data_IF_602309310827
#
_entry.id   IF_602309310827
#
_cell.length_a   1.000
_cell.length_b   1.000
_cell.length_c   1.000
_cell.angle_alpha   90.00
_cell.angle_beta   90.00
_cell.angle_gamma   90.00
#
_symmetry.space_group_name_H-M   'P 1'
#
loop_
_entity.id
_entity.type
_entity.pdbx_description
1 polymer ?
#
# COMPACT_ATOMS: atom_id res chain seq x y z
N UNK A 1 6.56 -30.02 18.42
CA UNK A 1 5.30 -30.04 17.66
C UNK A 1 3.92 -28.46 17.28
N UNK A 2 4.07 -28.27 16.27
CA UNK A 2 2.97 -27.06 15.90
C UNK A 2 1.56 -27.87 16.23
N UNK A 3 1.42 -27.43 17.20
CA UNK A 3 -0.26 -27.05 17.13
C UNK A 3 -1.57 -26.62 16.15
N UNK A 4 -2.19 -27.47 15.38
CA UNK A 4 -2.84 -27.13 14.29
C UNK A 4 -3.63 -26.21 14.54
N UNK A 5 -4.23 -25.91 16.10
CA UNK A 5 -5.13 -24.77 15.87
C UNK A 5 -4.68 -24.17 17.62
N UNK A 6 -4.88 -22.99 17.83
CA UNK A 6 -4.23 -22.49 19.22
C UNK A 6 -5.42 -21.59 19.50
N UNK A 7 -5.69 -20.69 20.74
CA UNK A 7 -6.43 -19.62 21.26
C UNK A 7 -6.69 -18.72 20.30
N UNK A 8 -5.65 -18.34 19.73
CA UNK A 8 -5.56 -17.01 18.94
C UNK A 8 -6.35 -17.18 17.92
N UNK A 9 -6.02 -17.99 17.10
CA UNK A 9 -6.82 -18.33 15.54
C UNK A 9 -8.49 -17.72 15.51
N UNK A 10 -8.85 -17.36 16.56
CA UNK A 10 -10.17 -16.92 15.88
C UNK A 10 -10.02 -15.33 16.11
N UNK A 11 -9.27 -15.10 17.02
CA UNK A 11 -9.04 -13.20 17.31
C UNK A 11 -8.09 -13.37 15.54
N UNK A 12 -6.98 -13.52 15.16
CA UNK A 12 -6.72 -13.76 13.57
C UNK A 12 -7.43 -13.43 12.73
N UNK A 13 -8.03 -14.62 12.78
CA UNK A 13 -9.25 -14.60 11.51
C UNK A 13 -10.38 -13.99 11.59
N UNK A 14 -10.83 -13.39 12.98
CA UNK A 14 -12.00 -12.36 13.16
C UNK A 14 -11.21 -10.53 12.78
N UNK A 15 -10.25 -10.46 12.51
CA UNK A 15 -9.51 -9.50 12.03
C UNK A 15 -8.92 -9.54 10.49
N UNK A 16 -8.19 -10.77 10.33
CA UNK A 16 -8.06 -11.26 8.74
C UNK A 16 -9.11 -10.82 7.61
N UNK A 17 -10.05 -11.55 8.33
CA UNK A 17 -11.17 -12.31 6.66
C UNK A 17 -12.03 -10.74 6.98
N UNK A 18 -11.78 -9.60 7.65
CA UNK A 18 -12.78 -8.31 7.85
C UNK A 18 -11.54 -7.47 6.83
N UNK A 19 -10.56 -7.83 7.28
CA UNK A 19 -8.90 -6.73 6.98
C UNK A 19 -9.10 -7.60 4.83
N UNK A 20 -9.45 -8.46 4.71
CA UNK A 20 -9.02 -9.00 3.49
C UNK A 20 -10.37 -8.21 2.59
N UNK A 21 -11.47 -8.63 3.35
CA UNK A 21 -12.64 -7.58 2.10
C UNK A 21 -12.34 -6.25 1.99
N UNK A 22 -11.71 -5.64 2.93
CA UNK A 22 -11.58 -4.15 3.24
C UNK A 22 -10.47 -3.83 1.79
N UNK A 23 -9.32 -4.87 1.72
CA UNK A 23 -8.24 -5.08 1.05
C UNK A 23 -8.95 -5.07 -0.35
N UNK A 24 -10.35 -5.74 -0.46
CA UNK A 24 -10.32 -6.28 -1.63
C UNK A 24 -11.20 -5.09 -2.42
N UNK A 25 -12.51 -4.51 -1.71
CA UNK A 25 -12.70 -3.19 -2.19
C UNK A 25 -11.86 -2.40 -2.89
N UNK A 26 -10.79 -2.17 -3.44
CA UNK A 26 -9.82 -1.12 -3.73
C UNK A 26 -10.35 -1.49 -5.27
N UNK A 27 -9.47 -3.07 -5.44
CA UNK A 27 -9.43 -3.06 -6.78
C UNK A 27 -10.84 -3.74 -7.55
N UNK A 28 -11.70 -4.37 -7.02
CA UNK A 28 -13.25 -4.83 -7.53
C UNK A 28 -13.67 -2.82 -7.79
N UNK A 29 -13.55 -1.82 -6.72
CA UNK A 29 -14.42 -0.94 -7.53
C UNK A 29 -13.55 -0.60 -8.55
N UNK A 30 -11.97 -0.49 -8.92
CA UNK A 30 -11.25 -0.30 -10.07
C UNK A 30 -11.79 -0.82 -11.19
N UNK A 31 -12.27 -2.09 -11.13
CA UNK A 31 -12.68 -3.05 -12.13
C UNK A 31 -14.03 -2.65 -12.56
N UNK A 32 -14.73 -1.88 -12.11
CA UNK A 32 -15.78 -1.23 -12.28
C UNK A 32 -15.42 -0.31 -13.25
N UNK A 33 -14.72 0.96 -12.80
CA UNK A 33 -14.39 2.35 -13.53
C UNK A 33 -13.77 1.63 -14.94
N UNK A 34 -12.89 0.75 -14.95
CA UNK A 34 -12.04 0.13 -15.66
C UNK A 34 -13.51 -0.77 -17.07
N UNK A 35 -14.12 -1.47 -16.81
CA UNK A 35 -15.10 -1.43 -17.31
C UNK A 35 -16.23 -0.63 -18.12
N UNK A 36 -16.55 0.31 -17.35
CA UNK A 36 -17.06 1.75 -17.95
C UNK A 36 -16.34 2.32 -18.99
N UNK A 37 -14.95 2.51 -18.28
CA UNK A 37 -14.06 3.04 -19.63
C UNK A 37 -14.11 1.99 -21.14
N UNK A 38 -14.08 0.62 -20.33
CA UNK A 38 -12.94 -0.15 -21.54
C UNK A 38 -14.32 0.31 -22.83
N UNK A 39 -15.85 0.22 -22.70
CA UNK A 39 -16.76 0.38 -23.26
C UNK A 39 -16.29 1.60 -24.63
N UNK A 40 -15.79 2.47 -24.37
CA UNK A 40 -15.53 3.61 -24.85
C UNK A 40 -14.46 3.22 -25.98
N UNK A 41 -14.04 2.07 -26.09
CA UNK A 41 -12.61 1.82 -26.96
C UNK A 41 -11.37 1.23 -26.27
N UNK A 42 -10.78 1.04 -27.23
CA UNK A 42 -9.29 0.13 -26.83
C UNK A 42 -8.00 1.56 -26.09
N UNK A 43 -8.00 2.79 -27.36
CA UNK A 43 -7.36 3.95 -26.89
C UNK A 43 -7.54 4.81 -25.34
N UNK A 44 -9.34 5.31 -25.15
CA UNK A 44 -9.41 5.42 -23.29
C UNK A 44 -8.98 4.47 -22.48
N UNK A 45 -8.93 2.91 -22.99
CA UNK A 45 -8.64 2.11 -21.82
C UNK A 45 -7.59 1.99 -21.54
N UNK A 46 -6.92 1.97 -22.87
CA UNK A 46 -5.11 1.86 -22.77
C UNK A 46 -4.84 3.66 -21.62
N UNK A 47 -5.51 4.30 -21.98
CA UNK A 47 -4.73 5.53 -21.41
C UNK A 47 -5.38 5.83 -19.51
N UNK A 48 -6.16 4.64 -19.64
CA UNK A 48 -6.57 5.04 -18.34
C UNK A 48 -5.78 4.08 -17.46
N UNK A 49 -5.52 3.06 -18.33
CA UNK A 49 -4.40 1.83 -17.16
C UNK A 49 -2.69 2.48 -17.08
N UNK A 50 -2.50 3.47 -18.55
CA UNK A 50 -0.93 4.54 -17.78
C UNK A 50 -1.23 5.17 -16.65
N UNK A 51 -2.36 5.85 -16.93
CA UNK A 51 -2.40 6.73 -15.57
C UNK A 51 -2.72 6.49 -14.65
N UNK A 52 -4.14 5.47 -14.43
CA UNK A 52 -3.60 4.64 -12.79
C UNK A 52 -2.52 3.98 -12.20
N UNK A 53 -1.60 3.91 -13.50
CA UNK A 53 0.02 3.43 -12.97
C UNK A 53 0.59 4.31 -12.26
N UNK A 54 0.53 6.15 -13.07
CA UNK A 54 1.30 6.69 -12.50
C UNK A 54 0.75 7.12 -10.93
N UNK A 55 -0.83 7.74 -11.19
CA UNK A 55 -1.17 7.59 -9.89
C UNK A 55 -0.87 6.72 -8.77
N UNK A 56 -0.76 5.72 -9.09
CA UNK A 56 -0.24 4.80 -8.29
C UNK A 56 0.84 5.32 -7.46
N UNK A 57 1.87 5.33 -8.16
CA UNK A 57 3.42 5.75 -7.78
C UNK A 57 3.51 6.95 -7.02
N UNK A 58 2.89 8.09 -7.63
CA UNK A 58 2.44 8.89 -7.17
C UNK A 58 2.02 9.38 -5.57
N UNK A 59 1.12 8.46 -5.36
CA UNK A 59 0.34 8.45 -4.42
C UNK A 59 0.91 7.98 -3.16
N UNK A 60 1.17 6.43 -3.57
CA UNK A 60 1.01 5.35 -2.62
C UNK A 60 2.10 5.13 -1.50
N UNK A 61 3.44 6.92 -2.00
CA UNK A 61 4.31 6.98 -0.67
C UNK A 61 4.17 7.80 0.01
N UNK A 62 2.43 8.27 -0.02
CA UNK A 62 1.79 9.59 0.99
C UNK A 62 1.11 8.57 1.97
N UNK A 63 0.65 7.08 1.70
CA UNK A 63 0.37 6.27 2.70
C UNK A 63 0.81 6.20 4.30
N UNK A 64 2.17 6.36 4.15
CA UNK A 64 2.67 6.60 6.00
C UNK A 64 1.58 7.83 6.15
N UNK A 65 1.03 8.87 5.71
CA UNK A 65 -0.18 9.79 6.81
C UNK A 65 -0.60 9.25 7.19
N UNK A 66 -1.25 8.27 6.80
CA UNK A 66 -2.22 7.77 7.89
C UNK A 66 -1.72 6.72 8.98
N UNK A 67 -0.50 6.38 8.41
CA UNK A 67 0.32 5.42 9.30
C UNK A 67 0.98 5.81 10.58
N UNK A 68 1.25 7.27 10.30
CA UNK A 68 2.24 8.38 10.71
C UNK A 68 1.07 9.00 11.97
N UNK A 69 0.08 9.07 11.80
CA UNK A 69 -1.21 10.14 12.33
C UNK A 69 -1.84 8.96 13.16
N UNK A 70 -2.15 7.99 12.82
CA UNK A 70 -3.32 6.79 13.59
C UNK A 70 -2.66 6.68 14.94
N UNK A 71 -1.37 6.38 15.29
CA UNK A 71 -0.44 6.06 16.17
C UNK A 71 -0.65 7.37 17.11
N UNK A 72 -0.22 8.58 16.58
CA UNK A 72 0.20 9.69 17.25
C UNK A 72 -1.18 9.85 17.78
N UNK A 73 -2.20 10.35 16.99
CA UNK A 73 -3.59 10.70 17.48
C UNK A 73 -3.92 9.43 18.71
N UNK A 74 -3.97 8.14 18.49
CA UNK A 74 -4.45 6.75 20.01
C UNK A 74 -3.70 7.56 20.40
N UNK A 75 -2.38 7.65 20.46
CA UNK A 75 -1.69 7.81 22.24
C UNK A 75 -2.10 8.91 23.11
N UNK A 76 -1.84 9.87 22.05
CA UNK A 76 -2.64 11.44 22.96
C UNK A 76 -4.25 11.34 23.55
N UNK A 77 -5.16 10.87 22.79
CA UNK A 77 -6.11 10.08 22.77
C UNK A 77 -6.65 9.58 23.82
N UNK A 78 -5.28 8.20 23.68
CA UNK A 78 -4.88 7.10 25.35
C UNK A 78 -4.72 7.59 26.21
N UNK A 79 -4.24 8.55 26.47
CA UNK A 79 -3.27 9.48 27.68
C UNK A 79 -5.03 10.61 28.61
N UNK A 80 -5.95 10.45 27.50
CA UNK A 80 -7.17 11.63 27.94
C UNK A 80 -6.68 13.58 27.89
N UNK A 81 -5.53 13.56 26.57
CA UNK A 81 -5.16 14.54 25.86
C UNK A 81 -5.84 14.78 24.63
N UNK A 82 -6.45 15.13 24.79
CA UNK A 82 -7.78 15.40 23.47
C UNK A 82 -7.09 16.74 22.61
N UNK A 83 -6.53 17.53 23.25
CA UNK A 83 -6.09 18.99 22.45
C UNK A 83 -4.74 18.18 21.99
N UNK A 84 -3.67 17.74 22.22
CA UNK A 84 -2.53 16.68 21.71
C UNK A 84 -2.86 16.45 20.72
N UNK A 85 -3.94 15.51 20.82
CA UNK A 85 -5.08 14.78 19.74
C UNK A 85 -5.33 15.38 18.51
N UNK A 86 -5.76 16.83 18.80
CA UNK A 86 -6.58 17.18 18.06
C UNK A 86 -5.05 18.27 17.26
N UNK A 87 -4.31 18.78 17.68
CA UNK A 87 -3.01 19.44 17.48
C UNK A 87 -2.32 18.32 16.30
N UNK A 88 -2.49 17.20 16.43
CA UNK A 88 -1.93 15.87 15.72
C UNK A 88 -2.50 16.03 14.74
N UNK A 89 -3.70 15.88 14.30
CA UNK A 89 -4.77 16.10 13.61
C UNK A 89 -4.45 17.11 12.72
N UNK A 90 -4.61 18.31 13.19
CA UNK A 90 -4.10 19.81 12.56
C UNK A 90 -3.17 19.71 11.64
N UNK A 91 -1.80 19.40 12.21
CA UNK A 91 -0.35 18.93 11.73
C UNK A 91 -0.70 18.33 10.60
N UNK A 92 -1.11 16.98 10.52
CA UNK A 92 -1.17 16.00 9.89
C UNK A 92 -2.69 16.61 8.12
N UNK A 93 -3.29 17.47 8.45
CA UNK A 93 -4.04 17.83 7.69
C UNK A 93 -3.52 18.94 6.61
N UNK A 94 -2.61 19.53 7.32
CA UNK A 94 -1.85 20.81 6.84
C UNK A 94 -0.36 20.08 5.95
N UNK A 95 0.13 18.93 6.40
CA UNK A 95 1.01 17.90 5.85
C UNK A 95 0.34 17.68 4.43
N UNK A 96 -0.61 16.96 4.65
CA UNK A 96 -1.20 16.68 3.54
C UNK A 96 -1.90 17.25 2.21
N UNK A 97 -2.28 18.80 2.85
CA UNK A 97 -3.03 19.53 1.88
C UNK A 97 -1.23 20.13 1.02
N UNK A 98 -0.40 20.54 2.42
CA UNK A 98 1.04 20.83 1.72
C UNK A 98 1.48 19.96 0.40
N UNK A 99 1.57 18.61 0.96
CA UNK A 99 2.22 17.78 -0.36
C UNK A 99 1.23 17.25 -1.12
N UNK A 100 0.39 17.26 -0.94
CA UNK A 100 -0.90 17.02 -1.72
C UNK A 100 -1.08 18.33 -3.13
N UNK A 101 -0.63 19.66 -2.55
CA UNK A 101 -0.38 20.92 -3.72
C UNK A 101 0.83 20.26 -4.49
N UNK A 102 1.87 19.96 -3.70
CA UNK A 102 3.68 20.12 -4.16
C UNK A 102 3.26 19.02 -5.52
N UNK A 103 2.65 17.82 -4.83
CA UNK A 103 2.00 16.93 -5.82
C UNK A 103 1.07 16.72 -6.69
N UNK A 104 0.27 17.99 -6.97
CA UNK A 104 -0.62 18.53 -8.31
C UNK A 104 0.01 18.95 -8.84
N UNK A 105 1.32 20.14 -8.27
CA UNK A 105 2.36 21.04 -9.36
C UNK A 105 3.15 20.32 -9.93
N UNK A 106 3.82 19.43 -9.21
CA UNK A 106 4.55 18.09 -10.18
C UNK A 106 3.80 17.55 -11.52
N UNK A 107 2.83 16.84 -11.08
CA UNK A 107 1.98 15.96 -12.08
C UNK A 107 1.28 16.99 -13.75
N UNK A 108 1.13 17.92 -12.54
CA UNK A 108 0.40 19.33 -14.08
C UNK A 108 1.91 19.75 -14.94
N UNK A 109 2.82 19.84 -13.97
CA UNK A 109 3.73 20.66 -14.93
C UNK A 109 4.58 19.63 -15.56
N UNK A 110 5.30 18.41 -15.17
CA UNK A 110 5.74 17.19 -15.44
C UNK A 110 4.98 16.28 -16.79
N UNK A 111 3.46 16.82 -16.27
CA UNK A 111 2.57 15.30 -16.76
C UNK A 111 3.37 14.80 -18.36
N UNK A 112 3.72 15.81 -19.51
CA UNK A 112 4.10 15.10 -20.83
C UNK A 112 5.31 14.19 -20.57
N UNK A 113 6.36 14.47 -20.05
CA UNK A 113 7.58 14.10 -19.24
C UNK A 113 7.07 12.85 -18.66
N UNK A 114 5.94 12.39 -18.00
CA UNK A 114 5.65 11.44 -17.37
C UNK A 114 5.04 10.31 -17.86
N UNK A 115 4.54 10.90 -18.77
CA UNK A 115 3.32 10.36 -19.78
C UNK A 115 4.37 9.41 -21.25
N UNK A 116 5.20 10.14 -21.39
CA UNK A 116 6.15 9.75 -22.22
C UNK A 116 6.90 8.96 -21.36
N UNK A 117 7.72 9.20 -20.27
CA UNK A 117 8.35 8.21 -20.10
C UNK A 117 7.80 6.83 -19.61
N UNK A 118 6.29 6.58 -19.38
CA UNK A 118 5.15 5.83 -19.26
C UNK A 118 5.13 5.20 -20.93
N UNK A 119 5.50 5.59 -22.34
CA UNK A 119 5.12 4.96 -23.36
C UNK A 119 4.06 5.16 -23.71
N UNK A 120 3.29 6.51 -23.32
CA UNK A 120 2.18 7.03 -23.87
C UNK A 120 2.76 8.17 -25.24
N UNK A 121 2.82 7.43 -26.19
CA UNK A 121 3.43 8.11 -27.78
C UNK A 121 2.15 8.48 -28.46
N UNK A 122 1.74 8.74 -29.32
CA UNK A 122 1.18 9.25 -30.79
C UNK A 122 -0.05 9.15 -30.29
N UNK A 123 -1.44 8.83 -30.40
CA UNK A 123 -2.88 8.69 -30.38
C UNK A 123 -2.77 8.61 -28.98
N UNK A 124 -1.83 8.05 -28.15
CA UNK A 124 -2.60 7.89 -26.59
C UNK A 124 -1.99 8.86 -25.65
N UNK A 125 -1.77 9.75 -26.31
CA UNK A 125 -0.83 10.83 -25.23
C UNK A 125 -1.62 11.80 -24.99
N UNK A 126 -2.71 12.03 -25.90
CA UNK A 126 -3.91 13.29 -25.44
C UNK A 126 -4.59 12.88 -24.67
N UNK A 127 -5.28 11.83 -25.04
CA UNK A 127 -6.41 11.49 -24.10
C UNK A 127 -5.71 11.17 -22.64
N UNK A 128 -4.16 10.54 -22.57
CA UNK A 128 -3.90 10.52 -21.35
C UNK A 128 -3.66 11.67 -20.56
N UNK A 129 -2.77 12.70 -20.85
CA UNK A 129 -2.29 14.00 -21.24
C UNK A 129 -3.84 14.58 -20.01
N UNK A 130 -5.07 14.60 -20.87
CA UNK A 130 -6.04 15.53 -20.23
C UNK A 130 -7.17 14.52 -19.28
N UNK A 131 -6.55 13.12 -18.99
CA UNK A 131 -7.04 12.53 -17.91
C UNK A 131 -6.13 12.93 -16.62
N UNK A 132 -4.98 13.06 -16.82
CA UNK A 132 -3.62 13.16 -15.93
C UNK A 132 -4.36 14.45 -15.20
N UNK A 133 -4.16 15.44 -16.03
CA UNK A 133 -4.18 17.16 -15.45
C UNK A 133 -5.53 16.60 -14.57
N UNK A 134 -6.70 16.81 -15.19
CA UNK A 134 -8.02 16.50 -14.29
C UNK A 134 -7.91 15.83 -13.19
N UNK A 135 -7.22 14.36 -13.12
CA UNK A 135 -7.15 14.09 -11.98
C UNK A 135 -5.74 14.43 -10.51
N UNK A 136 -5.39 15.09 -11.47
CA UNK A 136 -3.90 15.92 -10.40
C UNK A 136 -4.66 16.69 -9.86
N UNK A 137 -5.59 17.49 -10.31
CA UNK A 137 -6.40 18.00 -9.36
C UNK A 137 -6.93 17.91 -7.91
N UNK A 138 -7.41 16.46 -7.99
CA UNK A 138 -7.91 15.81 -6.99
C UNK A 138 -6.45 15.36 -5.98
N UNK A 139 -5.08 15.76 -6.35
CA UNK A 139 -4.06 15.58 -5.15
C UNK A 139 -4.00 15.97 -3.95
N UNK A 140 -5.02 16.73 -3.45
CA UNK A 140 -4.79 17.07 -1.96
C UNK A 140 -6.26 16.78 -1.48
N UNK A 141 -7.13 16.41 -2.21
CA UNK A 141 -8.07 15.89 -1.77
C UNK A 141 -8.02 14.03 -1.69
N UNK A 142 -7.05 13.33 -2.12
CA UNK A 142 -6.41 12.18 -2.40
C UNK A 142 -5.66 12.18 -0.56
N UNK A 143 -5.06 12.95 -0.30
CA UNK A 143 -4.24 13.30 1.24
C UNK A 143 -5.22 13.66 1.96
N UNK A 144 -5.61 14.87 1.93
CA UNK A 144 -6.63 15.39 2.86
C UNK A 144 -7.66 13.94 3.54
N UNK A 145 -8.10 13.11 2.10
CA UNK A 145 -9.15 11.96 2.78
C UNK A 145 -8.01 10.75 3.55
N UNK A 146 -6.74 10.49 3.08
CA UNK A 146 -5.87 9.81 3.43
C UNK A 146 -5.85 9.97 5.22
N UNK A 147 -5.78 11.75 5.45
CA UNK A 147 -5.30 12.02 6.92
C UNK A 147 -6.72 12.10 7.49
N UNK A 148 -7.39 12.38 6.76
CA UNK A 148 -8.86 11.92 8.19
C UNK A 148 -9.51 10.40 8.61
N UNK A 149 -8.61 9.45 7.37
CA UNK A 149 -8.34 7.95 7.62
C UNK A 149 -7.99 7.47 8.64
N UNK A 150 -6.61 8.25 8.80
CA UNK A 150 -5.96 7.95 10.40
C UNK A 150 -6.37 9.11 11.52
N UNK A 151 -6.31 9.86 11.07
CA UNK A 151 -7.44 10.83 12.13
C UNK A 151 -8.52 10.18 13.16
N UNK A 152 -8.77 9.67 12.08
CA UNK A 152 -10.57 9.31 12.95
C UNK A 152 -10.31 7.60 13.62
N UNK A 153 -9.34 6.92 12.87
CA UNK A 153 -9.08 5.13 13.61
C UNK A 153 -8.22 5.89 14.36
N UNK A 154 -7.29 6.84 14.91
CA UNK A 154 -6.34 7.29 15.93
C UNK A 154 -7.41 7.43 17.27
N UNK A 155 -8.73 8.22 16.58
CA UNK A 155 -9.72 8.40 17.70
C UNK A 155 -10.65 7.20 18.54
N UNK A 156 -10.50 5.96 17.86
CA UNK A 156 -10.80 4.81 18.14
C UNK A 156 -12.66 4.61 17.21
N UNK A 157 -12.64 6.03 16.29
CA UNK A 157 -14.05 5.49 15.43
C UNK A 157 -13.55 5.02 14.38
N UNK A 158 -14.04 3.23 13.77
CA UNK A 158 -13.90 2.93 12.93
C UNK A 158 -14.80 3.06 11.56
N UNK A 159 -16.46 3.65 12.29
CA UNK A 159 -17.49 3.55 11.20
C UNK A 159 -16.98 5.29 10.55
N UNK A 160 -16.57 5.71 11.60
CA UNK A 160 -17.08 7.99 10.24
C UNK A 160 -16.14 7.10 9.25
N UNK A 161 -14.75 6.75 9.00
CA UNK A 161 -13.84 6.43 7.65
C UNK A 161 -14.87 5.48 6.62
N UNK A 162 -15.52 4.64 7.24
CA UNK A 162 -16.43 3.92 6.63
C UNK A 162 -16.99 4.44 5.91
N UNK A 163 -17.90 4.74 6.40
CA UNK A 163 -19.16 5.94 6.14
C UNK A 163 -18.57 6.88 4.68
N UNK A 164 -18.06 7.75 5.52
CA UNK A 164 -17.12 8.98 4.21
C UNK A 164 -16.47 8.12 3.30
N UNK A 165 -15.76 6.88 3.46
CA UNK A 165 -15.65 5.93 2.13
C UNK A 165 -16.59 5.49 1.35
N UNK A 166 -18.03 4.97 1.67
CA UNK A 166 -18.77 4.52 0.88
C UNK A 166 -19.41 5.70 0.50
N UNK A 167 -19.51 6.67 0.88
CA UNK A 167 -19.90 8.54 0.04
C UNK A 167 -19.30 8.30 -0.64
N UNK A 168 -18.28 8.66 -0.94
CA UNK A 168 -17.56 8.93 -2.12
C UNK A 168 -17.54 7.76 -3.14
N UNK A 169 -17.51 6.39 -2.85
CA UNK A 169 -17.72 5.79 -3.83
C UNK A 169 -19.00 5.80 -4.91
N UNK A 170 -19.92 6.17 -3.55
CA UNK A 170 -21.19 6.23 -4.32
C UNK A 170 -21.01 7.21 -5.23
N UNK A 171 -20.72 8.51 -5.13
CA UNK A 171 -20.42 9.54 -5.73
C UNK A 171 -20.18 9.46 -7.29
N UNK A 172 -18.86 8.37 -7.37
CA UNK A 172 -17.98 8.28 -8.13
C UNK A 172 -18.69 7.03 -8.81
N UNK A 173 -19.46 6.08 -8.28
CA UNK A 173 -20.21 5.09 -9.46
C UNK A 173 -21.46 5.70 -9.72
N UNK A 174 -22.08 6.77 -9.65
CA UNK A 174 -23.34 7.94 -10.13
C UNK A 174 -23.05 8.91 -11.35
N UNK A 175 -21.63 9.33 -10.51
CA UNK A 175 -20.70 10.48 -11.69
C UNK A 175 -20.21 9.77 -12.74
N UNK A 176 -19.88 8.20 -12.75
CA UNK A 176 -19.34 7.81 -13.40
C UNK A 176 -20.24 7.54 -15.01
N UNK A 177 -21.24 7.29 -14.97
CA UNK A 177 -21.73 6.82 -16.30
C UNK A 177 -22.48 8.25 -16.61
N UNK A 178 -22.75 8.86 -15.86
CA UNK A 178 -23.80 10.38 -15.90
C UNK A 178 -22.30 10.86 -17.23
N UNK A 179 -21.21 11.08 -16.23
CA UNK A 179 -20.52 11.93 -17.22
C UNK A 179 -19.92 11.20 -18.48
N UNK A 180 -19.39 9.86 -18.37
CA UNK A 180 -18.61 9.12 -19.22
C UNK A 180 -20.20 9.32 -20.43
N UNK A 181 -21.26 9.12 -20.22
CA UNK A 181 -21.95 8.27 -21.50
C UNK A 181 -23.14 9.28 -21.44
N UNK A 182 -23.95 9.33 -20.44
CA UNK A 182 -25.04 10.97 -20.28
C UNK A 182 -24.74 12.26 -20.98
N UNK A 183 -23.46 12.63 -20.25
CA UNK A 183 -23.03 14.12 -21.10
C UNK A 183 -21.84 13.47 -22.66
N UNK A 184 -21.54 12.40 -22.45
CA UNK A 184 -21.05 12.26 -23.89
C UNK A 184 -19.27 12.72 -23.23
N UNK A 185 -18.54 12.97 -22.17
CA UNK A 185 -17.48 13.21 -22.01
C UNK A 185 -16.07 12.13 -21.81
N UNK A 186 -16.53 11.17 -22.20
CA UNK A 186 -16.20 9.70 -22.61
C UNK A 186 -15.03 9.54 -21.46
N UNK A 187 -13.52 9.58 -21.64
CA UNK A 187 -12.23 9.40 -20.56
C UNK A 187 -12.31 10.69 -19.85
N UNK A 188 -12.65 11.40 -20.03
CA UNK A 188 -12.88 12.97 -19.50
C UNK A 188 -13.80 12.86 -18.07
N UNK A 189 -15.08 12.62 -18.77
CA UNK A 189 -15.81 12.57 -17.83
C UNK A 189 -15.57 11.40 -16.34
N UNK A 190 -14.88 10.16 -17.05
CA UNK A 190 -14.29 9.10 -15.68
C UNK A 190 -13.42 10.02 -15.04
N UNK A 191 -12.22 11.01 -15.08
CA UNK A 191 -10.97 11.61 -14.48
C UNK A 191 -11.90 12.59 -13.62
N UNK A 192 -13.05 13.08 -14.02
CA UNK A 192 -13.60 14.42 -13.47
C UNK A 192 -14.64 13.44 -12.35
N UNK A 193 -15.62 12.73 -12.57
CA UNK A 193 -16.30 11.85 -11.78
C UNK A 193 -15.54 11.41 -10.45
N UNK A 194 -14.28 10.98 -10.52
CA UNK A 194 -13.16 10.33 -9.65
C UNK A 194 -12.52 11.47 -8.89
N UNK A 195 -12.20 12.83 -9.29
CA UNK A 195 -11.86 14.04 -8.79
C UNK A 195 -12.68 14.96 -8.11
N UNK A 196 -14.16 14.54 -8.45
CA UNK A 196 -15.13 14.98 -7.68
C UNK A 196 -15.27 14.61 -6.35
N UNK A 197 -15.66 13.13 -6.94
CA UNK A 197 -15.80 12.04 -5.35
C UNK A 197 -14.52 12.34 -4.51
N UNK A 198 -13.38 12.16 -4.83
CA UNK A 198 -12.28 12.38 -3.77
C UNK A 198 -12.44 13.72 -2.97
N UNK A 199 -12.64 14.90 -3.73
CA UNK A 199 -13.14 16.19 -3.28
C UNK A 199 -14.40 16.02 -2.02
N UNK A 200 -15.26 15.26 -2.62
CA UNK A 200 -16.37 15.16 -1.63
C UNK A 200 -16.11 14.44 -0.38
N UNK A 201 -15.15 13.56 -0.21
CA UNK A 201 -14.88 12.57 0.65
C UNK A 201 -13.76 13.48 1.30
N UNK A 202 -12.89 14.09 1.07
CA UNK A 202 -11.97 15.59 1.65
C UNK A 202 -13.05 16.33 2.04
N UNK A 203 -13.43 16.99 1.67
CA UNK A 203 -14.75 17.97 2.49
C UNK A 203 -15.69 17.23 3.50
N UNK A 204 -16.20 16.18 3.17
CA UNK A 204 -16.59 15.54 4.46
C UNK A 204 -16.22 15.25 5.38
N UNK A 205 -14.49 14.97 5.72
CA UNK A 205 -13.76 14.59 5.98
C UNK A 205 -13.26 16.26 7.57
N UNK A 206 -13.26 17.15 6.45
CA UNK A 206 -12.62 18.20 6.93
C UNK A 206 -14.06 19.17 7.54
N UNK A 207 -15.25 18.78 7.17
CA UNK A 207 -16.34 19.05 7.32
C UNK A 207 -16.36 18.38 9.24
N UNK A 208 -16.44 17.19 9.45
CA UNK A 208 -16.49 16.16 10.65
C UNK A 208 -14.90 17.13 11.45
N UNK A 209 -14.34 17.38 11.20
CA UNK A 209 -12.96 17.50 11.92
C UNK A 209 -12.98 19.03 12.42
N UNK A 210 -13.21 20.07 11.32
CA UNK A 210 -13.10 21.14 11.59
C UNK A 210 -14.49 21.73 12.12
N UNK A 211 -15.99 21.34 11.50
CA UNK A 211 -17.10 21.98 12.13
C UNK A 211 -17.34 21.47 12.64
N UNK A 212 -18.21 19.87 12.65
CA UNK A 212 -19.23 19.11 13.48
C UNK A 212 -18.76 18.29 14.41
N UNK A 213 -17.39 17.72 14.58
CA UNK A 213 -16.97 17.20 15.95
C UNK A 213 -15.60 17.83 16.25
N UNK A 214 -15.34 19.11 15.88
CA UNK A 214 -14.48 20.00 16.46
C UNK A 214 -13.76 19.83 17.88
N UNK A 215 -15.15 20.16 18.88
CA UNK A 215 -15.10 20.08 20.23
C UNK A 215 -14.86 19.25 20.57
N UNK A 216 -15.87 18.23 20.43
CA UNK A 216 -15.46 16.63 20.67
C UNK A 216 -14.33 15.83 20.45
N UNK A 217 -13.53 16.28 19.17
CA UNK A 217 -12.02 15.56 19.10
C UNK A 217 -11.28 16.57 19.78
N UNK A 218 -11.42 17.94 20.59
CA UNK A 218 -10.31 19.02 20.97
C UNK A 218 -9.48 19.65 19.68
N UNK A 219 -9.69 19.82 18.63
CA UNK A 219 -9.49 20.10 17.53
C UNK A 219 -8.94 21.10 17.78
N UNK A 220 -7.88 22.36 18.04
CA UNK A 220 -7.29 23.59 18.30
C UNK A 220 -6.63 23.80 16.69
N UNK A 221 -7.34 24.98 16.33
CA UNK A 221 -6.74 25.26 14.76
C UNK A 221 -5.39 26.61 15.54
N UNK A 222 -4.59 26.11 15.47
CA UNK A 222 -3.53 26.31 15.71
C UNK A 222 -2.12 26.30 13.95
N UNK A 223 -1.68 27.04 13.39
CA UNK A 223 -0.97 26.77 12.28
C UNK A 223 0.16 26.16 12.75
N UNK A 224 0.59 25.21 12.41
CA UNK A 224 1.74 24.31 13.42
C UNK A 224 2.75 25.23 12.62
N UNK A 225 3.69 25.09 13.96
CA UNK A 225 5.51 25.88 13.46
C UNK A 225 6.07 24.38 12.14
N UNK A 226 6.75 24.68 11.18
CA UNK A 226 7.48 24.20 10.54
C UNK A 226 8.21 23.06 11.48
N UNK A 227 8.45 23.27 12.46
CA UNK A 227 9.51 22.67 13.71
C UNK A 227 8.64 21.15 13.81
N UNK A 228 7.50 21.24 14.31
CA UNK A 228 6.29 20.37 14.84
C UNK A 228 6.01 19.22 13.91
N UNK A 229 6.37 19.83 12.09
CA UNK A 229 6.27 18.62 11.14
C UNK A 229 7.38 17.78 11.17
N UNK A 230 8.19 18.02 11.85
CA UNK A 230 9.50 17.66 11.35
C UNK A 230 9.72 15.79 12.58
N UNK A 231 8.78 15.18 13.51
CA UNK A 231 8.32 13.96 13.76
C UNK A 231 7.44 13.60 12.75
N UNK A 232 6.02 13.71 12.89
CA UNK A 232 5.72 13.78 10.93
C UNK A 232 7.08 13.34 9.99
N UNK A 233 7.49 14.16 9.08
CA UNK A 233 8.18 13.49 8.24
C UNK A 233 9.44 13.24 8.52
N UNK A 234 10.00 12.84 9.62
CA UNK A 234 10.79 11.75 10.41
C UNK A 234 9.93 10.60 10.31
N UNK A 235 8.98 9.99 11.01
CA UNK A 235 8.14 8.66 10.49
C UNK A 235 8.31 8.49 9.41
N UNK A 236 7.57 9.61 8.73
CA UNK A 236 6.93 9.53 7.14
C UNK A 236 8.05 9.09 5.96
N UNK A 237 9.41 10.06 6.28
CA UNK A 237 10.20 9.35 5.68
C UNK A 237 10.48 7.93 5.51
N UNK A 238 10.59 7.64 6.76
CA UNK A 238 10.79 5.96 7.20
C UNK A 238 9.73 4.91 6.77
N UNK A 239 8.80 5.87 6.69
CA UNK A 239 7.56 4.56 5.73
C UNK A 239 7.54 4.91 4.55
N UNK A 240 7.96 5.93 3.41
CA UNK A 240 7.89 6.22 2.44
C UNK A 240 8.93 5.68 1.95
N UNK A 241 10.57 5.61 2.47
CA UNK A 241 11.71 4.70 1.87
C UNK A 241 11.88 3.81 1.82
N UNK A 242 10.68 2.93 2.67
CA UNK A 242 10.50 1.37 2.72
C UNK A 242 9.45 1.18 1.34
N UNK A 243 8.93 2.02 1.07
CA UNK A 243 7.73 1.72 -0.12
C UNK A 243 8.35 2.28 -1.37
N UNK A 244 9.24 3.02 -1.14
CA UNK A 244 9.75 3.56 -2.83
C UNK A 244 11.33 2.67 -2.64
N UNK A 245 11.66 1.75 -1.79
CA UNK A 245 12.34 0.80 -2.20
C UNK A 245 11.85 -0.31 -2.36
N UNK A 246 10.29 -1.06 -2.03
CA UNK A 246 9.98 -2.01 -2.50
C UNK A 246 8.93 -1.87 -3.79
N UNK A 247 8.53 -0.53 -4.24
CA UNK A 247 8.20 -0.02 -5.50
C UNK A 247 9.64 0.21 -6.93
N UNK A 248 10.24 1.06 -6.44
CA UNK A 248 11.56 0.94 -6.84
C UNK A 248 12.10 -0.21 -7.39
N UNK A 249 11.89 -1.13 -6.51
CA UNK A 249 12.65 -2.39 -6.92
C UNK A 249 11.65 -3.58 -8.23
N UNK A 250 10.58 -3.25 -7.76
CA UNK A 250 9.36 -3.56 -8.58
C UNK A 250 9.42 -3.13 -10.56
N UNK A 251 9.59 -1.53 -10.43
CA UNK A 251 9.81 -0.61 -11.15
C UNK A 251 11.26 -1.14 -12.22
N UNK A 252 11.97 -1.09 -11.23
CA UNK A 252 13.55 -1.81 -12.12
C UNK A 252 13.41 -3.03 -12.91
N UNK A 253 12.78 -4.38 -11.82
CA UNK A 253 12.46 -5.35 -12.55
C UNK A 253 11.73 -5.38 -14.03
N UNK A 254 10.53 -4.53 -13.85
CA UNK A 254 9.80 -4.12 -15.50
C UNK A 254 10.44 -3.66 -16.42
N UNK A 255 11.28 -2.57 -15.57
CA UNK A 255 12.35 -2.08 -16.60
C UNK A 255 13.36 -3.01 -17.21
N UNK A 256 13.93 -3.84 -16.26
CA UNK A 256 15.09 -4.42 -16.63
C UNK A 256 14.17 -5.57 -17.91
N UNK A 257 12.94 -6.74 -17.57
CA UNK A 257 12.46 -7.18 -18.46
C UNK A 257 11.82 -6.65 -19.51
N UNK A 258 11.53 -5.31 -19.57
CA UNK A 258 11.55 -4.46 -21.06
C UNK A 258 12.70 -4.72 -21.63
N UNK A 259 13.69 -4.17 -21.27
CA UNK A 259 15.36 -4.39 -22.15
C UNK A 259 15.38 -5.70 -22.47
N UNK A 260 14.93 -6.76 -21.44
CA UNK A 260 15.41 -8.31 -22.41
C UNK A 260 14.36 -8.52 -22.94
N UNK A 261 13.23 -8.23 -23.65
CA UNK A 261 12.01 -8.18 -24.61
C UNK A 261 10.35 -7.89 -24.55
N UNK A 262 10.01 -7.94 -25.67
CA UNK A 262 8.81 -7.60 -25.76
C UNK A 262 7.55 -8.64 -25.39
N UNK A 263 7.93 -9.84 -24.98
CA UNK A 263 7.20 -11.13 -24.69
C UNK A 263 7.57 -11.49 -23.49
N UNK A 264 9.16 -10.53 -23.32
CA UNK A 264 9.71 -10.77 -21.60
C UNK A 264 8.63 -10.02 -20.69
N UNK A 265 8.38 -8.73 -20.95
CA UNK A 265 7.68 -7.48 -20.58
C UNK A 265 6.13 -8.31 -20.19
N UNK A 266 5.62 -8.93 -21.52
CA UNK A 266 4.42 -8.86 -20.78
C UNK A 266 4.25 -9.99 -20.14
N UNK A 267 5.52 -11.29 -20.50
CA UNK A 267 4.78 -12.28 -19.60
C UNK A 267 5.20 -11.77 -17.78
N UNK A 268 6.04 -10.60 -17.59
CA UNK A 268 6.26 -10.13 -16.19
C UNK A 268 5.12 -9.54 -16.12
N UNK A 269 4.50 -8.81 -16.38
CA UNK A 269 3.19 -8.20 -16.45
C UNK A 269 1.75 -9.03 -16.11
N UNK A 270 2.00 -10.02 -16.78
CA UNK A 270 0.62 -10.71 -16.23
C UNK A 270 1.50 -11.85 -14.90
N UNK A 271 2.33 -12.56 -14.71
CA UNK A 271 3.14 -12.53 -13.12
C UNK A 271 2.95 -11.85 -12.07
N UNK A 272 3.36 -10.83 -12.12
CA UNK A 272 3.77 -9.75 -11.65
C UNK A 272 1.91 -9.03 -10.96
N UNK A 273 1.04 -9.78 -11.77
CA UNK A 273 -0.17 -9.10 -11.81
C UNK A 273 -0.43 -9.98 -10.79
N UNK A 274 -0.29 -11.38 -11.21
CA UNK A 274 -0.39 -12.65 -10.32
C UNK A 274 -0.33 -13.04 -8.92
N UNK A 275 0.80 -12.50 -8.88
CA UNK A 275 1.85 -11.92 -7.74
C UNK A 275 1.02 -10.79 -6.81
N UNK A 276 1.00 -9.68 -7.07
CA UNK A 276 0.46 -9.18 -6.58
C UNK A 276 -1.49 -9.53 -5.78
N UNK A 277 -2.10 -10.49 -6.58
CA UNK A 277 -3.42 -10.46 -6.73
C UNK A 277 -3.02 -11.38 -4.85
N UNK A 278 -2.25 -12.64 -5.07
CA UNK A 278 -1.98 -13.21 -4.13
C UNK A 278 -1.49 -12.62 -2.45
N UNK A 279 -0.86 -11.81 -3.33
CA UNK A 279 -0.06 -10.61 -1.80
C UNK A 279 -1.40 -9.99 -1.10
N UNK A 280 -2.36 -9.64 -1.30
CA UNK A 280 -4.00 -9.22 -0.69
C UNK A 280 -4.07 -10.03 0.00
N UNK A 281 -4.29 -11.26 -0.17
CA UNK A 281 -4.73 -12.32 1.03
C UNK A 281 -3.50 -12.53 2.11
N UNK A 282 -2.04 -12.41 1.83
CA UNK A 282 -1.21 -12.59 2.78
C UNK A 282 -1.17 -11.26 3.56
N UNK A 283 -1.27 -9.61 3.07
CA UNK A 283 -1.54 -8.61 3.22
C UNK A 283 -2.68 -8.38 4.40
N UNK A 284 -3.85 -9.17 4.21
CA UNK A 284 -4.46 -9.17 5.47
C UNK A 284 -4.42 -9.91 6.99
N UNK A 285 -3.52 -10.98 6.74
CA UNK A 285 -3.09 -11.43 7.82
C UNK A 285 -1.86 -10.73 8.32
N UNK A 286 -1.19 -9.70 7.82
CA UNK A 286 -0.18 -8.36 8.37
C UNK A 286 -1.04 -7.68 8.85
N UNK A 287 -2.16 -7.33 8.59
CA UNK A 287 -2.77 -6.47 9.41
C UNK A 287 -3.40 -6.79 11.02
N UNK A 288 -4.13 -7.79 10.54
CA UNK A 288 -3.67 -9.10 12.03
C UNK A 288 -2.78 -9.32 12.80
N UNK A 289 -1.58 -9.51 12.04
CA UNK A 289 -0.67 -9.16 13.11
C UNK A 289 -0.19 -7.70 13.87
N UNK A 290 -0.37 -6.66 12.93
CA UNK A 290 0.12 -5.40 13.42
C UNK A 290 -0.88 -5.19 14.41
N UNK A 291 -2.46 -5.10 14.33
CA UNK A 291 -3.20 -5.38 15.52
C UNK A 291 -2.85 -5.96 16.86
N UNK A 292 -2.69 -7.49 16.66
CA UNK A 292 -2.93 -8.06 17.40
C UNK A 292 -0.92 -7.96 18.58
N UNK A 293 -0.33 -7.87 18.50
CA UNK A 293 0.99 -7.27 18.44
C UNK A 293 0.89 -6.24 19.20
N UNK A 294 0.15 -5.33 18.45
CA UNK A 294 0.41 -4.10 19.14
C UNK A 294 -0.58 -3.95 20.82
N UNK A 295 -1.61 -4.87 20.20
CA UNK A 295 -2.30 -4.77 21.28
C UNK A 295 -2.00 -5.53 22.53
N UNK A 296 -1.44 -6.69 22.20
CA UNK A 296 -0.14 -7.72 23.89
C UNK A 296 0.26 -6.50 23.97
N UNK A 297 1.38 -5.75 23.85
CA UNK A 297 2.01 -5.19 23.39
C UNK A 297 1.90 -4.12 24.51
N UNK A 298 0.47 -3.09 24.04
CA UNK A 298 0.08 -2.31 24.72
C UNK A 298 -0.69 -2.38 26.25
N UNK A 299 -0.82 -3.90 26.58
CA UNK A 299 -1.31 -4.33 27.32
C UNK A 299 0.13 -5.16 28.34
N UNK A 300 1.22 -4.80 28.39
CA UNK A 300 2.01 -5.09 28.89
C UNK A 300 2.25 -6.85 29.01
N UNK A 301 1.70 -7.76 28.04
CA UNK A 301 1.92 -8.99 27.84
C UNK A 301 2.78 -9.33 26.88
N UNK A 302 3.94 -9.26 26.66
CA UNK A 302 5.38 -9.33 25.74
C UNK A 302 5.50 -10.94 25.40
N UNK A 303 5.25 -11.71 26.55
CA UNK A 303 4.59 -13.34 26.06
C UNK A 303 3.38 -13.39 25.05
N UNK A 304 2.41 -13.16 25.33
CA UNK A 304 1.44 -13.09 24.03
C UNK A 304 1.81 -12.41 22.97
N UNK A 305 1.99 -11.28 22.75
CA UNK A 305 2.45 -10.84 21.95
C UNK A 305 3.67 -11.86 20.84
N UNK A 306 4.78 -12.07 21.18
CA UNK A 306 5.56 -13.13 20.97
C UNK A 306 4.68 -15.08 20.38
N UNK A 307 3.88 -15.01 21.38
CA UNK A 307 3.16 -16.39 20.98
C UNK A 307 1.81 -16.01 19.70
N UNK A 308 1.81 -15.11 19.63
CA UNK A 308 0.57 -15.01 18.85
C UNK A 308 1.24 -14.43 17.51
N UNK A 309 2.61 -13.81 17.12
CA UNK A 309 3.49 -13.13 16.41
C UNK A 309 3.69 -14.61 15.99
N UNK A 310 4.71 -15.91 16.21
CA UNK A 310 4.92 -17.34 16.05
C UNK A 310 3.69 -17.81 15.21
N UNK A 311 2.17 -17.51 15.67
CA UNK A 311 1.31 -18.44 15.49
C UNK A 311 1.35 -17.51 13.83
N UNK A 312 1.10 -16.25 13.66
CA UNK A 312 0.84 -15.56 12.76
C UNK A 312 1.80 -16.07 11.47
N UNK A 313 3.45 -16.24 12.15
CA UNK A 313 4.13 -16.85 10.78
C UNK A 313 4.14 -18.09 10.35
N UNK A 314 3.54 -18.98 11.67
CA UNK A 314 2.72 -19.85 10.83
C UNK A 314 2.05 -19.95 10.15
N UNK A 315 1.10 -19.75 10.31
CA UNK A 315 -0.62 -19.88 9.41
C UNK A 315 -0.08 -18.90 7.94
N UNK A 316 0.60 -17.88 8.24
CA UNK A 316 1.18 -17.23 6.73
C UNK A 316 2.08 -18.24 6.20
N UNK A 317 2.91 -19.16 6.65
CA UNK A 317 3.67 -19.90 5.94
C UNK A 317 2.35 -21.22 5.23
N UNK A 318 1.60 -21.14 6.02
CA UNK A 318 0.45 -22.83 5.90
C UNK A 318 -0.33 -21.89 4.00
N UNK A 319 -0.80 -20.64 4.90
CA UNK A 319 -1.81 -20.04 3.47
C UNK A 319 -0.72 -19.38 2.65
N UNK A 320 0.64 -19.11 2.58
CA UNK A 320 1.47 -19.19 1.14
C UNK A 320 1.43 -20.50 0.08
N UNK A 321 1.68 -21.54 1.52
CA UNK A 321 1.91 -22.85 0.90
C UNK A 321 0.63 -23.24 -0.04
N UNK A 322 -0.71 -23.00 0.76
CA UNK A 322 -1.85 -22.96 -0.37
C UNK A 322 -2.08 -22.49 -1.53
N UNK A 323 -1.95 -20.73 -1.64
CA UNK A 323 -1.57 -20.41 -2.40
C UNK A 323 -0.55 -20.57 -3.40
N UNK A 324 0.54 -20.71 -3.07
CA UNK A 324 1.79 -21.11 -4.16
C UNK A 324 1.29 -22.43 -4.54
N UNK A 325 0.92 -23.68 -4.21
CA UNK A 325 -0.16 -24.97 -4.41
C UNK A 325 -1.09 -24.99 -5.24
N UNK A 326 -1.71 -23.53 -5.47
CA UNK A 326 -2.99 -23.14 -5.98
C UNK A 326 -2.44 -22.89 -7.44
N UNK A 327 -1.04 -21.89 -7.65
CA UNK A 327 -0.93 -21.95 -8.61
C UNK A 327 -0.15 -22.66 -9.42
N UNK A 328 0.56 -23.80 -8.77
CA UNK A 328 0.85 -24.90 -9.33
C UNK A 328 0.46 -25.49 -10.01
N UNK A 329 -0.78 -25.80 -9.30
CA UNK A 329 -1.54 -26.57 -9.85
C UNK A 329 -2.17 -26.14 -10.86
N UNK A 330 -2.79 -24.83 -11.29
CA UNK A 330 -3.50 -23.87 -12.10
C UNK A 330 -2.65 -23.48 -13.22
N UNK A 331 -1.16 -23.81 -13.05
CA UNK A 331 -0.36 -23.06 -14.27
C UNK A 331 -0.60 -23.33 -15.90
N UNK A 332 -1.06 -24.33 -15.93
CA UNK A 332 -0.89 -24.74 -17.35
C UNK A 332 -2.40 -24.13 -17.85
N UNK A 333 -3.44 -23.87 -17.17
CA UNK A 333 -4.49 -22.89 -17.64
C UNK A 333 -4.57 -21.66 -17.38
N UNK A 334 -3.42 -21.08 -16.42
CA UNK A 334 -2.89 -19.77 -16.40
C UNK A 334 -2.79 -18.93 -17.27
N UNK A 335 -2.17 -19.14 -18.23
CA UNK A 335 -1.48 -18.23 -19.33
C UNK A 335 -3.45 -18.10 -20.24
N UNK A 336 -3.80 -18.97 -20.63
CA UNK A 336 -4.55 -19.28 -21.76
C UNK A 336 -5.77 -18.02 -20.58
N UNK A 337 -5.61 -16.93 -19.82
CA UNK A 337 -6.89 -16.55 -19.53
C UNK A 337 -6.54 -14.70 -19.75
N UNK A 338 -5.18 -15.14 -20.36
CA UNK A 338 -4.20 -13.51 -20.36
C UNK A 338 -3.80 -13.11 -21.65
N UNK A 339 -3.26 -14.25 -22.49
CA UNK A 339 -2.95 -14.16 -23.80
C UNK A 339 -2.81 -15.35 -24.68
N UNK A 340 -3.21 -15.28 -26.12
CA UNK A 340 -2.91 -16.08 -27.13
C UNK A 340 -1.75 -16.15 -27.40
N UNK A 341 -0.61 -15.19 -27.46
CA UNK A 341 0.73 -15.19 -27.99
C UNK A 341 1.77 -16.27 -27.03
N UNK A 342 1.65 -17.45 -28.23
CA UNK A 342 2.35 -18.66 -27.99
C UNK A 342 4.12 -17.99 -27.33
N UNK A 343 4.66 -16.93 -27.69
CA UNK A 343 5.81 -16.75 -27.19
C UNK A 343 5.83 -16.25 -25.43
N UNK A 344 4.72 -15.26 -25.25
CA UNK A 344 4.37 -15.12 -23.55
C UNK A 344 4.35 -16.08 -23.33
N UNK A 345 2.65 -16.64 -23.67
CA UNK A 345 2.40 -18.18 -22.56
C UNK A 345 3.81 -18.76 -22.21
N UNK A 346 5.04 -19.28 -23.27
CA UNK A 346 6.21 -20.21 -23.22
C UNK A 346 6.98 -19.46 -21.93
N UNK A 347 7.05 -18.32 -21.71
CA UNK A 347 7.58 -17.30 -20.61
C UNK A 347 7.06 -17.10 -19.58
N UNK A 348 5.31 -16.99 -19.50
CA UNK A 348 4.96 -17.35 -18.43
C UNK A 348 4.72 -18.27 -17.69
N UNK A 349 4.59 -19.38 -18.22
CA UNK A 349 4.88 -20.87 -18.08
C UNK A 349 6.47 -21.39 -17.51
N UNK A 350 7.56 -20.19 -18.05
CA UNK A 350 8.94 -20.70 -17.48
C UNK A 350 9.16 -19.86 -16.32
N UNK A 351 8.41 -18.54 -15.66
CA UNK A 351 8.11 -17.98 -14.68
C UNK A 351 7.21 -18.49 -13.45
N UNK A 352 6.38 -19.29 -13.54
CA UNK A 352 5.27 -19.43 -12.94
C UNK A 352 5.96 -20.40 -12.13
N UNK A 353 6.67 -21.24 -11.89
CA UNK A 353 7.54 -21.86 -10.75
C UNK A 353 8.11 -20.81 -9.96
N UNK A 354 8.85 -20.14 -9.92
CA UNK A 354 9.02 -18.76 -9.23
C UNK A 354 7.79 -18.18 -8.61
N UNK A 355 6.63 -17.45 -9.37
CA UNK A 355 5.59 -17.03 -8.74
C UNK A 355 5.28 -18.04 -7.29
N UNK A 356 5.13 -19.62 -8.07
CA UNK A 356 4.37 -20.38 -7.40
C UNK A 356 5.52 -20.80 -5.37
N UNK A 357 6.24 -21.06 -6.04
CA UNK A 357 7.57 -21.47 -4.74
C UNK A 357 7.72 -20.14 -3.74
N UNK A 358 7.57 -18.77 -4.27
CA UNK A 358 8.27 -17.66 -3.73
C UNK A 358 6.68 -17.56 -2.67
N UNK A 359 5.78 -18.11 -3.07
CA UNK A 359 4.57 -17.57 -1.87
C UNK A 359 4.86 -17.92 -0.59
N UNK A 360 5.19 -19.17 -0.07
CA UNK A 360 5.43 -19.23 1.52
C UNK A 360 6.42 -17.95 2.25
N UNK A 361 7.56 -17.95 1.07
CA UNK A 361 8.54 -16.82 1.84
C UNK A 361 7.99 -15.53 1.51
N UNK A 362 6.66 -14.96 0.52
CA UNK A 362 6.28 -13.74 0.42
C UNK A 362 5.42 -13.31 2.03
N UNK A 363 4.51 -15.09 2.51
CA UNK A 363 3.83 -14.68 3.41
C UNK A 363 4.66 -14.51 4.82
N UNK A 364 5.94 -15.32 4.75
CA UNK A 364 6.49 -14.87 6.17
C UNK A 364 7.28 -13.34 5.66
N UNK A 365 7.28 -12.90 5.10
CA UNK A 365 7.78 -11.22 4.96
C UNK A 365 6.77 -10.86 5.58
N UNK A 366 5.71 -10.78 4.60
CA UNK A 366 4.45 -9.81 4.68
C UNK A 366 4.01 -9.91 6.20
N UNK A 367 3.43 -10.72 6.68
CA UNK A 367 3.47 -11.57 7.88
C UNK A 367 4.34 -10.41 9.01
N UNK A 368 5.78 -10.60 8.62
CA UNK A 368 6.69 -9.70 9.69
C UNK A 368 6.88 -8.27 9.34
N UNK A 369 6.77 -7.97 8.26
CA UNK A 369 5.98 -6.68 8.14
C UNK A 369 5.06 -5.81 9.25
N UNK A 370 3.97 -6.74 9.37
CA UNK A 370 2.90 -6.36 10.29
C UNK A 370 3.85 -7.06 11.95
N UNK A 371 3.94 -7.83 12.20
CA UNK A 371 4.66 -8.21 13.34
C UNK A 371 5.37 -6.98 13.81
N UNK A 372 6.55 -6.14 12.77
CA UNK A 372 7.46 -5.11 12.79
C UNK A 372 7.12 -3.86 13.10
N UNK A 373 5.41 -3.58 12.38
CA UNK A 373 4.84 -2.48 12.45
C UNK A 373 3.73 -2.55 13.66
N UNK A 374 3.52 -3.41 14.31
CA UNK A 374 2.86 -3.81 15.19
C UNK A 374 3.68 -3.40 17.02
N UNK A 375 5.04 -3.76 16.93
CA UNK A 375 6.26 -3.67 17.21
C UNK A 375 6.62 -1.94 17.19
N UNK A 376 6.51 -0.79 16.28
CA UNK A 376 6.84 0.55 15.79
C UNK A 376 8.06 0.25 16.07
N UNK A 377 9.03 -0.49 15.25
CA UNK A 377 10.33 -0.53 15.18
C UNK A 377 10.39 -0.56 13.23
N UNK A 378 9.78 0.86 13.16
CA UNK A 378 9.61 1.55 11.59
C UNK A 378 10.84 1.86 11.26
N UNK A 379 12.23 2.14 11.95
CA UNK A 379 13.58 2.20 11.27
C UNK A 379 13.88 1.11 11.09
N UNK A 380 14.18 0.11 11.63
CA UNK A 380 14.82 -0.79 11.49
C UNK A 380 13.67 -1.42 10.57
N UNK A 381 12.92 -1.74 9.99
CA UNK A 381 11.84 -2.14 8.96
C UNK A 381 12.27 -1.52 7.55
N UNK A 382 12.48 0.07 7.82
CA UNK A 382 12.41 0.92 6.09
C UNK A 382 14.19 0.35 5.91
N UNK A 383 15.18 0.91 7.65
CA UNK A 383 16.72 -0.21 6.52
C UNK A 383 16.55 -1.34 6.21
N UNK A 384 16.27 -2.05 6.50
CA UNK A 384 16.06 -3.72 6.29
C UNK A 384 15.61 -3.81 4.96
N UNK A 385 14.63 -2.64 4.28
CA UNK A 385 14.06 -2.92 3.48
C UNK A 385 14.84 -2.12 2.02
N UNK A 386 15.43 -0.99 2.10
CA UNK A 386 16.37 -0.76 1.65
C UNK A 386 17.76 -1.57 1.31
N UNK A 387 18.35 -1.97 2.36
CA UNK A 387 18.92 -2.79 1.90
C UNK A 387 18.88 -4.10 1.17
N UNK A 388 17.66 -4.86 1.79
CA UNK A 388 17.17 -5.87 0.80
C UNK A 388 17.02 -5.16 -0.75
N UNK A 389 16.23 -4.38 -1.26
CA UNK A 389 15.99 -3.75 -2.44
C UNK A 389 17.49 -3.37 -3.23
N UNK A 390 18.41 -2.75 -2.43
CA UNK A 390 19.98 -2.69 -2.95
C UNK A 390 20.31 -4.10 -3.40
N UNK A 391 20.55 -4.98 -2.44
CA UNK A 391 21.03 -6.39 -2.95
C UNK A 391 20.27 -6.62 -4.45
N UNK A 392 18.88 -6.92 -4.27
CA UNK A 392 18.04 -7.47 -5.02
C UNK A 392 18.24 -6.53 -6.77
N UNK A 393 18.08 -4.88 -6.56
CA UNK A 393 18.66 -4.04 -7.37
C UNK A 393 19.91 -4.57 -8.00
N UNK A 394 21.00 -4.98 -7.30
CA UNK A 394 22.49 -5.38 -7.94
C UNK A 394 22.13 -6.80 -8.78
N UNK A 395 21.46 -7.88 -8.05
CA UNK A 395 21.00 -9.00 -9.11
C UNK A 395 20.06 -8.31 -10.44
N UNK A 396 19.62 -7.47 -10.77
CA UNK A 396 18.42 -6.91 -11.79
C UNK A 396 19.74 -6.15 -13.01
N UNK A 397 20.41 -5.67 -12.20
CA UNK A 397 21.17 -4.57 -13.11
C UNK A 397 22.01 -5.40 -13.91
N UNK A 398 22.74 -6.44 -13.04
CA UNK A 398 23.39 -7.67 -14.21
C UNK A 398 22.36 -8.77 -15.13
N UNK A 399 21.19 -9.02 -15.00
CA UNK A 399 20.39 -9.44 -15.96
C UNK A 399 20.55 -9.25 -17.36
N UNK A 400 20.60 -8.53 -18.17
CA UNK A 400 20.83 -7.70 -19.21
C UNK A 400 22.33 -7.97 -19.68
N UNK A 401 23.55 -7.48 -18.95
CA UNK A 401 25.04 -7.63 -19.15
C UNK A 401 25.47 -9.41 -19.66
N UNK A 402 24.42 -10.01 -18.62
CA UNK A 402 25.06 -11.60 -18.38
C UNK A 402 23.88 -12.50 -19.24
N UNK A 403 23.27 -11.69 -20.04
CA UNK A 403 21.87 -13.05 -20.56
C UNK A 403 20.84 -13.44 -20.15
N UNK A 404 20.65 -13.44 -18.68
CA UNK A 404 20.40 -14.47 -18.23
C UNK A 404 18.59 -14.15 -18.57
N UNK A 405 18.04 -13.86 -19.08
CA UNK A 405 16.53 -13.40 -19.58
C UNK A 405 15.40 -12.94 -18.46
N UNK A 406 14.51 -12.97 -18.93
CA UNK A 406 13.24 -12.98 -17.82
C UNK A 406 13.23 -13.80 -16.44
N UNK A 407 14.12 -15.31 -16.66
CA UNK A 407 14.47 -15.53 -15.65
C UNK A 407 15.44 -15.28 -14.50
N UNK A 408 16.38 -14.39 -14.87
CA UNK A 408 17.18 -13.10 -14.23
C UNK A 408 16.04 -12.18 -13.49
N UNK A 409 15.26 -11.68 -13.95
CA UNK A 409 14.65 -11.40 -13.62
C UNK A 409 13.64 -10.98 -12.26
N UNK A 410 13.32 -12.26 -12.36
CA UNK A 410 12.77 -13.10 -11.03
C UNK A 410 13.36 -13.70 -10.21
N UNK A 411 14.59 -14.06 -10.35
CA UNK A 411 15.59 -14.11 -9.39
C UNK A 411 15.88 -12.76 -8.70
N UNK A 412 16.00 -11.76 -9.37
CA UNK A 412 16.11 -10.69 -8.57
C UNK A 412 14.55 -9.95 -7.69
N UNK A 413 13.80 -11.02 -8.00
CA UNK A 413 12.65 -10.61 -7.19
C UNK A 413 12.46 -11.53 -5.71
N UNK A 414 13.24 -12.89 -6.43
CA UNK A 414 13.67 -13.73 -5.31
C UNK A 414 14.83 -13.31 -4.48
N UNK A 415 15.75 -12.92 -5.00
CA UNK A 415 16.70 -11.93 -3.94
C UNK A 415 16.29 -11.05 -3.06
N UNK A 416 15.34 -10.41 -3.61
CA UNK A 416 14.45 -9.15 -1.96
C UNK A 416 14.02 -9.58 -1.49
N UNK A 417 13.09 -10.72 -1.64
CA UNK A 417 12.05 -11.55 -0.88
C UNK A 417 13.24 -12.51 0.30
N UNK A 418 14.16 -13.48 -0.13
CA UNK A 418 14.75 -13.92 0.63
C UNK A 418 15.91 -12.48 1.47
N UNK A 419 16.48 -11.70 0.83
CA UNK A 419 17.08 -10.52 1.69
C UNK A 419 15.94 -9.91 2.97
N UNK A 420 14.80 -9.96 2.51
CA UNK A 420 13.89 -9.22 2.96
C UNK A 420 13.67 -10.57 4.83
N UNK A 421 13.77 -11.40 4.50
CA UNK A 421 13.41 -12.84 5.08
C UNK A 421 14.77 -13.28 6.22
N UNK A 422 15.88 -12.63 5.67
CA UNK A 422 16.48 -13.04 6.25
C UNK A 422 17.10 -11.90 7.63
N UNK A 423 16.78 -10.49 6.87
CA UNK A 423 16.80 -9.24 7.77
C UNK A 423 15.72 -9.40 8.74
N UNK A 424 14.68 -9.52 8.36
CA UNK A 424 13.46 -9.71 9.62
C UNK A 424 13.39 -10.59 10.51
N UNK A 425 14.00 -12.13 9.78
CA UNK A 425 14.18 -13.08 10.83
C UNK A 425 15.54 -13.06 11.89
N UNK A 426 16.36 -12.33 11.12
CA UNK A 426 17.33 -11.87 12.14
C UNK A 426 17.39 -11.32 13.58
N UNK A 427 16.20 -9.70 12.69
CA UNK A 427 15.45 -9.03 14.11
C UNK A 427 14.79 -10.15 14.88
N UNK A 428 13.96 -10.76 14.89
CA UNK A 428 12.76 -11.41 14.88
C UNK A 428 13.25 -12.57 15.96
N UNK A 429 14.65 -12.92 16.03
CA UNK A 429 15.54 -14.00 16.99
C UNK A 429 15.89 -12.91 18.18
N UNK A 430 16.17 -11.72 17.75
CA UNK A 430 16.96 -11.15 18.67
C UNK A 430 16.35 -11.30 20.26
N UNK A 431 17.04 -11.06 21.25
CA UNK A 431 16.90 -11.24 22.75
C UNK A 431 16.31 -9.99 22.93
N UNK A 432 15.27 -9.59 23.79
CA UNK A 432 15.05 -8.07 23.79
C UNK A 432 13.68 -7.75 22.84
N UNK A 433 13.55 -7.80 21.62
CA UNK A 433 12.60 -7.45 20.49
C UNK A 433 10.98 -7.12 21.24
N UNK A 434 10.51 -7.86 21.96
CA UNK A 434 9.40 -7.57 22.73
C UNK A 434 9.59 -7.43 24.15
N UNK A 435 10.62 -6.61 24.69
CA UNK A 435 11.13 -6.70 26.02
C UNK A 435 11.27 -5.71 26.32
N UNK A 436 11.64 -4.43 25.53
CA UNK A 436 11.38 -2.91 25.54
C UNK A 436 11.02 -1.92 25.73
N UNK A 437 9.64 -2.59 27.12
CA UNK A 437 8.98 -1.65 27.71
C UNK A 437 9.39 -1.60 28.79
N UNK A 438 10.71 -2.11 29.19
CA UNK A 438 11.06 -2.37 30.82
C UNK A 438 12.23 -0.98 30.71
N UNK A 439 12.63 -0.08 30.64
CA UNK A 439 13.53 0.60 31.17
C UNK A 439 12.67 2.42 30.74
N UNK A 440 11.94 2.29 31.94
CA UNK A 440 12.04 3.18 32.83
C UNK A 440 13.29 3.84 33.98
N UNK A 441 14.77 5.50 33.38
CA UNK A 441 15.39 4.66 34.29
C UNK A 441 14.77 5.73 35.97
N UNK A 442 14.60 4.88 37.05
CA UNK A 442 14.63 4.68 38.32
C UNK A 442 15.15 5.97 38.54
N UNK A 443 14.55 7.09 39.24
CA UNK A 443 14.81 8.07 39.36
C UNK A 443 15.21 7.87 41.04
N UNK A 444 16.90 7.78 41.18
CA UNK A 444 17.29 7.83 42.51
C UNK A 444 17.80 9.60 42.93
N UNK A 445 16.67 10.32 43.70
CA UNK A 445 16.64 11.49 44.55
C UNK A 445 15.52 11.00 45.19
N UNK A 446 15.08 10.53 46.16
CA UNK A 446 14.25 10.93 46.96
C UNK A 446 14.99 10.84 48.27
N UNK A 447 15.93 11.65 48.92
CA UNK A 447 16.69 11.88 49.84
C UNK A 447 16.68 13.17 50.50
#
# INVERSE_FOLDING_TARGET
>A
MLKLTTRYDRDILALAVPALGTLAVGPLVSLVDTAFVGRLGRVPLAALGVNASVFSLAFIVFNFLAYATTPRVAGAYGRGDREEAGRTVVQALTLAAGLGLLATTVLEAAAPLILRAMGATGDLLTPALRYLRIRALAGPAVLLVLAGHGAFRGYQDTRTPLYVSLALNAVNAALDPLLIFGFGWGLTGAATATAVAQWTGALGFLGLLLVRRREALGIVLEWPRLRALLPFMRVGWTLASRTLALTGTMALATAVAARVGTAEVAAHQVAAQCWSFLALVVDALAVAAQALVARYLGADEPRKARAVSRRLLVMGLAVGAVLGGAVWLLRPALPALFTDDAATTRLLLAVAPFVALMQPLNALVFVGDGIFMGLEDFSYLAKAMVASAAGAAAVLVLVVPMGWGLAGVWWGLVALMALRLLTLGARYVQPGLFAAAEVEPDDPAGG
#
